data_IF_023282465917
#
_entry.id   IF_023282465917
#
_cell.length_a   1.000
_cell.length_b   1.000
_cell.length_c   1.000
_cell.angle_alpha   90.00
_cell.angle_beta   90.00
_cell.angle_gamma   90.00
#
_symmetry.space_group_name_H-M   'P 1'
#
loop_
_entity.id
_entity.type
_entity.pdbx_description
1 polymer ?
#
# COMPACT_ATOMS: atom_id res chain seq x y z
N UNK A 1 5.64 -9.53 -32.95
CA UNK A 1 5.82 -10.16 -31.73
C UNK A 1 5.61 -9.33 -30.69
N UNK A 2 4.43 -10.23 -29.98
CA UNK A 2 3.72 -9.50 -28.31
C UNK A 2 4.58 -10.25 -27.89
N UNK A 3 5.43 -9.45 -27.13
CA UNK A 3 6.13 -9.91 -25.95
C UNK A 3 5.44 -10.09 -24.72
N UNK A 4 5.69 -10.32 -23.87
CA UNK A 4 4.72 -10.50 -22.56
C UNK A 4 4.47 -9.57 -21.96
N UNK A 5 2.71 -9.49 -22.23
CA UNK A 5 2.18 -8.29 -21.60
C UNK A 5 2.28 -7.56 -20.41
N UNK A 6 3.33 -8.48 -19.52
CA UNK A 6 3.64 -7.86 -18.02
C UNK A 6 5.26 -8.55 -17.94
N UNK A 7 5.55 -7.98 -17.55
CA UNK A 7 7.32 -7.82 -17.09
C UNK A 7 7.26 -8.74 -16.04
N UNK A 8 8.74 -9.81 -16.22
CA UNK A 8 8.75 -11.16 -15.53
C UNK A 8 8.42 -10.81 -13.58
N UNK A 9 8.90 -9.30 -13.47
CA UNK A 9 8.43 -9.19 -11.91
C UNK A 9 7.00 -8.86 -11.84
N UNK A 10 6.11 -8.36 -12.47
CA UNK A 10 5.23 -8.67 -12.20
C UNK A 10 4.26 -9.87 -12.06
N UNK A 11 4.71 -10.61 -13.14
CA UNK A 11 4.14 -11.77 -13.07
C UNK A 11 4.87 -12.97 -11.42
N UNK A 12 5.73 -12.44 -11.25
CA UNK A 12 6.17 -12.88 -9.81
C UNK A 12 5.25 -12.57 -8.59
N UNK A 13 5.48 -10.73 -8.64
CA UNK A 13 4.35 -10.89 -7.38
C UNK A 13 3.36 -11.43 -7.46
N UNK A 14 2.39 -11.26 -9.26
CA UNK A 14 0.99 -11.51 -9.21
C UNK A 14 1.15 -13.55 -8.95
N UNK A 15 2.05 -13.93 -9.42
CA UNK A 15 1.60 -15.85 -9.00
C UNK A 15 2.34 -15.83 -7.70
N UNK A 16 3.11 -15.56 -6.99
CA UNK A 16 3.22 -15.20 -5.48
C UNK A 16 2.99 -13.88 -4.81
N UNK A 17 2.20 -13.55 -4.33
CA UNK A 17 1.39 -12.13 -3.76
C UNK A 17 2.64 -12.14 -2.56
N UNK A 18 3.37 -11.78 -1.82
CA UNK A 18 3.78 -11.10 -0.82
C UNK A 18 3.36 -10.20 0.58
N UNK A 19 2.96 -10.78 1.59
CA UNK A 19 1.72 -9.99 2.52
C UNK A 19 1.08 -9.92 2.39
N UNK A 20 -0.14 -10.77 1.76
CA UNK A 20 -1.67 -10.92 1.45
C UNK A 20 -2.36 -11.05 2.63
N UNK A 21 -2.93 -10.29 3.16
CA UNK A 21 -3.76 -10.24 4.10
C UNK A 21 -4.71 -9.13 5.18
N UNK A 22 -5.08 -8.74 5.96
CA UNK A 22 -6.00 -7.51 6.57
C UNK A 22 -5.22 -7.84 8.21
N UNK A 23 -4.79 -6.80 8.45
CA UNK A 23 -4.61 -6.36 10.50
C UNK A 23 -5.96 -5.91 11.07
N UNK A 24 -6.18 -6.27 12.05
CA UNK A 24 -7.35 -5.47 13.21
C UNK A 24 -7.38 -4.42 12.56
N UNK A 25 -8.31 -3.57 12.09
CA UNK A 25 -8.71 -2.42 12.13
C UNK A 25 -8.64 -1.34 13.44
N UNK A 26 -9.15 -2.13 14.35
CA UNK A 26 -9.35 -1.31 15.53
C UNK A 26 -8.33 -1.21 16.35
N UNK A 27 -6.80 -1.86 16.10
CA UNK A 27 -5.65 -1.75 16.35
C UNK A 27 -5.37 -0.16 16.69
N UNK A 28 -4.74 0.33 17.35
CA UNK A 28 -4.28 1.90 16.84
C UNK A 28 -3.03 2.27 16.97
N UNK A 29 -1.97 0.86 16.41
CA UNK A 29 -1.02 0.46 15.95
C UNK A 29 -1.00 0.32 14.19
N UNK A 30 -2.24 -0.18 13.68
CA UNK A 30 -2.07 -0.08 12.23
C UNK A 30 -3.49 1.16 11.53
N UNK A 31 -2.73 1.73 10.72
CA UNK A 31 -3.36 2.20 9.72
C UNK A 31 -3.86 1.72 8.77
N UNK A 32 -4.62 2.42 8.53
CA UNK A 32 -5.73 1.20 6.80
C UNK A 32 -6.08 2.47 5.94
N UNK A 33 -6.10 2.40 4.71
CA UNK A 33 -6.44 2.86 3.83
C UNK A 33 -6.68 2.12 2.71
N UNK A 34 -8.00 2.29 2.41
CA UNK A 34 -8.64 1.95 0.57
C UNK A 34 -8.85 3.18 -0.45
N UNK A 35 -8.43 2.59 -0.93
CA UNK A 35 -8.05 3.39 -2.54
C UNK A 35 -8.21 2.95 -3.80
N UNK A 36 -8.56 3.90 -5.08
CA UNK A 36 -9.49 3.13 -6.08
C UNK A 36 -10.81 3.69 -5.74
N UNK A 37 -11.31 3.05 -7.83
CA UNK A 37 -13.29 3.12 -7.62
C UNK A 37 -13.64 1.86 -8.01
N UNK A 38 -14.84 1.84 -7.16
CA UNK A 38 -15.45 0.54 -7.60
C UNK A 38 -15.90 0.29 -8.91
N UNK A 39 -16.19 1.97 -9.63
CA UNK A 39 -16.76 2.11 -10.71
C UNK A 39 -15.42 1.73 -12.11
N UNK A 40 -14.07 1.87 -12.12
CA UNK A 40 -13.17 0.99 -12.58
C UNK A 40 -12.89 -0.06 -12.24
N UNK A 41 -13.12 -1.06 -11.52
CA UNK A 41 -13.00 -2.28 -11.16
C UNK A 41 -11.72 -2.43 -10.07
N UNK A 42 -11.19 -1.06 -9.84
CA UNK A 42 -9.80 -1.42 -9.12
C UNK A 42 -9.70 -0.72 -8.05
N UNK A 43 -9.54 -1.68 -6.59
CA UNK A 43 -9.78 -1.53 -5.47
C UNK A 43 -8.27 -1.84 -4.40
N UNK A 44 -7.67 -1.10 -4.20
CA UNK A 44 -6.29 -1.43 -2.99
C UNK A 44 -6.87 -0.98 -1.52
N UNK A 45 -7.08 -1.97 -1.02
CA UNK A 45 -7.08 -2.00 0.80
C UNK A 45 -5.74 -2.36 1.20
N UNK A 46 -4.46 -0.96 1.81
CA UNK A 46 -3.03 -1.12 1.89
C UNK A 46 -3.38 -0.96 3.56
N UNK A 47 -3.00 -2.11 4.99
CA UNK A 47 -2.67 -1.60 5.80
C UNK A 47 -1.09 -1.87 6.53
N UNK A 48 -0.97 -0.74 7.12
CA UNK A 48 0.30 -1.10 8.15
C UNK A 48 0.02 -1.09 9.45
N UNK A 49 0.96 -1.98 9.74
CA UNK A 49 1.23 -1.86 11.70
C UNK A 49 2.30 -0.93 11.62
N UNK A 50 2.66 -0.52 12.83
CA UNK A 50 3.19 0.23 13.38
C UNK A 50 3.54 -0.13 14.46
N UNK A 51 5.05 -0.37 14.70
CA UNK A 51 5.81 -0.28 16.19
C UNK A 51 6.52 0.49 16.63
N UNK A 52 6.02 1.95 17.03
CA UNK A 52 6.60 3.01 17.90
C UNK A 52 6.46 3.82 16.49
N UNK A 53 8.00 4.25 16.06
CA UNK A 53 7.99 5.21 15.01
C UNK A 53 8.47 4.21 13.74
N UNK A 54 9.28 2.87 13.49
CA UNK A 54 9.02 2.08 12.49
C UNK A 54 7.77 1.21 12.39
N UNK A 55 7.45 0.75 10.72
CA UNK A 55 7.10 -0.11 10.25
C UNK A 55 7.18 -1.41 10.29
N UNK A 56 6.44 -2.13 11.15
CA UNK A 56 6.63 -3.54 12.03
C UNK A 56 6.21 -4.33 10.68
N UNK A 57 5.30 -4.19 9.94
CA UNK A 57 4.67 -5.07 8.48
C UNK A 57 3.00 -4.28 7.85
N UNK A 58 3.91 -4.72 6.98
CA UNK A 58 2.14 -3.92 6.07
C UNK A 58 1.56 -5.32 5.21
N UNK A 59 0.59 -4.99 5.25
CA UNK A 59 -0.43 -6.04 4.63
C UNK A 59 -1.17 -5.51 3.19
N UNK A 60 -1.38 -5.65 2.31
CA UNK A 60 -2.38 -5.84 1.47
C UNK A 60 -3.92 -6.65 0.70
N UNK A 61 -4.80 -5.74 -0.19
CA UNK A 61 -5.50 -6.78 -0.35
C UNK A 61 -5.74 -6.07 -1.80
N UNK A 62 -5.29 -6.06 -3.08
CA UNK A 62 -5.96 -5.96 -4.06
C UNK A 62 -6.95 -6.25 -5.23
N UNK A 63 -7.94 -5.87 -5.34
CA UNK A 63 -8.75 -6.42 -6.90
C UNK A 63 -8.81 -5.34 -7.56
N UNK A 64 -8.72 -6.10 -8.79
CA UNK A 64 -8.60 -5.43 -9.78
C UNK A 64 -7.09 -6.30 -10.96
N UNK A 65 -6.49 -5.21 -11.94
CA UNK A 65 -5.46 -6.17 -13.01
C UNK A 65 -3.95 -6.16 -12.16
N UNK A 66 -3.74 -7.35 -12.73
CA UNK A 66 -2.27 -8.07 -11.66
C UNK A 66 -1.19 -7.23 -11.90
N UNK A 67 -0.94 -6.49 -13.03
CA UNK A 67 -0.48 -4.92 -12.50
C UNK A 67 -0.57 -4.29 -11.01
N UNK A 68 -1.49 -4.09 -10.53
CA UNK A 68 -1.93 -3.71 -8.89
C UNK A 68 -1.52 -4.10 -8.21
N UNK A 69 -1.92 -5.75 -8.34
CA UNK A 69 -1.09 -6.73 -7.23
C UNK A 69 -0.76 -6.78 -6.90
N UNK A 70 0.66 -6.21 -8.32
CA UNK A 70 2.12 -6.72 -7.98
C UNK A 70 2.43 -5.03 -7.47
N UNK A 71 1.99 -3.99 -7.75
CA UNK A 71 2.34 -3.06 -6.76
C UNK A 71 1.99 -2.96 -5.69
N UNK A 72 0.74 -3.27 -5.22
CA UNK A 72 0.59 -3.16 -3.77
C UNK A 72 1.48 -4.08 -3.10
N UNK A 73 1.98 -5.54 -3.31
CA UNK A 73 2.71 -6.47 -3.54
C UNK A 73 4.75 -5.99 -3.00
N UNK A 74 5.01 -5.04 -3.88
CA UNK A 74 6.48 -4.48 -4.08
C UNK A 74 6.22 -3.26 -2.60
N UNK A 75 4.96 -2.34 -3.19
CA UNK A 75 4.86 -1.50 -1.98
C UNK A 75 4.83 -1.58 -0.56
N UNK A 76 4.20 -3.33 -0.47
CA UNK A 76 4.21 -3.63 1.64
C UNK A 76 5.69 -4.23 1.76
N UNK A 77 6.49 -4.77 0.40
CA UNK A 77 7.76 -4.98 0.90
C UNK A 77 8.95 -3.92 1.35
N UNK A 78 8.39 -3.19 0.48
CA UNK A 78 9.17 -1.31 0.92
C UNK A 78 9.19 -0.87 1.60
N UNK A 79 7.61 -0.88 2.43
CA UNK A 79 7.43 0.14 3.67
C UNK A 79 7.70 -0.84 5.18
N UNK A 80 7.80 -2.83 4.82
CA UNK A 80 8.44 -3.46 6.15
C UNK A 80 9.68 -3.05 6.34
N UNK A 81 9.85 -2.41 7.89
CA UNK A 81 11.11 -2.03 8.47
C UNK A 81 11.51 -0.43 7.95
N UNK A 82 10.47 0.20 7.50
CA UNK A 82 10.91 1.73 6.87
C UNK A 82 9.97 2.69 8.49
N UNK A 83 10.78 3.59 8.27
CA UNK A 83 9.62 4.90 9.32
C UNK A 83 8.73 5.46 8.38
N UNK A 84 7.55 6.41 9.15
CA UNK A 84 6.57 6.64 8.04
C UNK A 84 6.90 7.75 7.25
N UNK A 85 8.32 8.40 7.57
CA UNK A 85 8.74 9.57 6.35
C UNK A 85 9.36 8.65 5.45
N UNK A 86 10.25 7.72 5.46
CA UNK A 86 10.38 7.00 4.57
C UNK A 86 9.62 6.06 3.40
N UNK A 87 8.57 5.94 4.45
CA UNK A 87 7.05 5.31 3.31
C UNK A 87 6.73 6.56 2.61
N UNK A 88 6.76 7.54 2.77
CA UNK A 88 6.10 9.01 2.73
C UNK A 88 7.24 9.23 1.26
N UNK A 89 8.21 8.73 1.07
CA UNK A 89 9.04 9.40 0.01
C UNK A 89 9.04 8.36 -1.35
N UNK A 90 8.38 6.86 -0.96
CA UNK A 90 8.03 6.32 -1.69
C UNK A 90 7.39 7.17 -2.80
N UNK A 91 7.78 7.07 -4.12
CA UNK A 91 7.20 7.79 -5.62
C UNK A 91 6.63 7.35 -6.10
N UNK A 92 5.70 6.86 -6.67
CA UNK A 92 4.83 6.07 -8.06
C UNK A 92 5.75 5.90 -9.14
N UNK A 93 6.91 7.16 -9.26
CA UNK A 93 7.83 6.44 -10.46
C UNK A 93 8.80 5.59 -10.02
N UNK A 94 8.78 5.17 -9.24
CA UNK A 94 10.22 4.30 -8.10
C UNK A 94 8.62 2.91 -8.55
N UNK A 95 7.65 2.73 -8.14
CA UNK A 95 7.25 1.77 -8.31
C UNK A 95 7.09 1.15 -9.90
N UNK A 96 6.75 2.43 -10.94
CA UNK A 96 7.07 1.75 -12.47
C UNK A 96 8.09 1.58 -12.53
N UNK A 97 9.14 1.90 -12.17
CA UNK A 97 10.50 1.99 -13.09
C UNK A 97 10.90 0.27 -12.21
N UNK A 98 10.69 0.28 -10.92
CA UNK A 98 10.90 -1.19 -10.52
C UNK A 98 10.35 -2.45 -10.96
N UNK A 99 8.67 -1.92 -11.24
CA UNK A 99 8.26 -3.33 -11.95
C UNK A 99 7.63 -3.21 -13.57
N UNK A 100 8.62 -2.40 -14.01
CA UNK A 100 8.65 -2.38 -15.73
C UNK A 100 7.84 -1.61 -16.24
N UNK A 101 6.46 -1.00 -15.41
CA UNK A 101 5.34 -0.71 -16.29
C UNK A 101 5.34 0.28 -17.75
N UNK A 102 4.43 -0.55 -18.31
CA UNK A 102 4.30 1.04 -19.72
C UNK A 102 4.47 2.11 -19.26
N UNK A 103 4.37 3.18 -19.88
CA UNK A 103 3.81 4.78 -19.51
C UNK A 103 2.69 5.18 -19.94
N UNK A 104 1.86 4.11 -20.19
CA UNK A 104 0.06 4.17 -20.18
C UNK A 104 -0.72 3.57 -18.94
N UNK A 105 0.55 2.77 -17.89
CA UNK A 105 -0.04 2.43 -16.91
C UNK A 105 0.73 2.78 -15.59
N UNK A 106 0.69 4.28 -15.65
CA UNK A 106 1.10 4.84 -14.51
C UNK A 106 -0.33 5.30 -13.34
N UNK A 107 -1.20 4.75 -13.52
CA UNK A 107 -2.74 5.09 -12.83
C UNK A 107 -2.47 3.96 -11.57
N UNK A 108 -1.63 2.50 -11.73
CA UNK A 108 -1.38 1.80 -11.07
C UNK A 108 -0.88 2.39 -9.69
N UNK A 109 0.65 2.70 -10.55
CA UNK A 109 1.68 3.42 -9.05
C UNK A 109 0.65 4.36 -8.15
N UNK A 110 0.06 5.57 -8.78
CA UNK A 110 -0.32 6.45 -8.45
C UNK A 110 -1.27 5.82 -6.99
N UNK A 111 -2.15 4.96 -7.81
CA UNK A 111 -3.10 4.09 -6.33
C UNK A 111 -2.11 3.68 -5.57
N UNK A 112 -0.91 2.76 -5.71
CA UNK A 112 -0.29 2.39 -4.70
C UNK A 112 0.51 3.46 -4.01
N UNK A 113 0.71 4.74 -4.43
CA UNK A 113 1.33 5.92 -3.31
C UNK A 113 0.35 6.52 -2.57
N UNK A 114 -0.96 6.73 -3.09
CA UNK A 114 -2.22 7.09 -2.57
C UNK A 114 -2.11 6.34 -1.42
N UNK A 115 -2.38 4.75 -1.73
CA UNK A 115 -3.04 3.93 -0.48
C UNK A 115 -1.81 3.77 0.88
N UNK A 116 -0.26 4.31 0.25
CA UNK A 116 0.57 4.20 1.49
C UNK A 116 0.07 6.22 2.42
N UNK A 117 0.25 6.77 1.31
CA UNK A 117 0.13 8.41 2.59
C UNK A 117 -1.36 8.39 3.17
N UNK A 118 -2.53 7.87 2.24
CA UNK A 118 -3.76 7.39 3.02
C UNK A 118 -3.57 6.25 4.47
N UNK A 119 -2.80 5.61 4.44
CA UNK A 119 -2.39 4.68 5.60
C UNK A 119 -1.46 5.19 6.61
N UNK A 120 -0.29 5.77 5.99
CA UNK A 120 0.31 6.97 7.45
C UNK A 120 -0.60 7.93 7.63
N UNK A 121 -1.59 8.66 7.33
CA UNK A 121 -2.14 9.80 7.64
C UNK A 121 -3.57 8.96 8.47
N UNK A 122 -4.42 7.60 7.92
CA UNK A 122 -4.82 7.33 9.07
C UNK A 122 -4.22 7.02 10.67
N UNK A 123 -3.27 6.20 10.09
CA UNK A 123 -2.20 5.81 11.78
C UNK A 123 -2.08 7.50 12.78
N UNK A 124 -1.52 8.73 11.62
CA UNK A 124 -1.76 9.84 12.37
C UNK A 124 -2.67 10.50 12.97
N UNK A 125 -3.61 9.98 12.10
CA UNK A 125 -4.81 10.24 12.78
C UNK A 125 -5.89 9.97 14.43
N UNK A 126 -5.62 8.40 14.16
CA UNK A 126 -5.66 7.55 15.12
C UNK A 126 -4.78 7.56 16.49
N UNK A 127 -3.35 7.98 16.25
CA UNK A 127 -2.77 8.31 17.36
C UNK A 127 -3.22 9.82 18.11
N UNK A 128 -4.05 10.86 17.07
CA UNK A 128 -4.28 12.34 17.96
C UNK A 128 -5.48 11.65 18.13
N UNK A 129 -6.51 11.21 17.94
CA UNK A 129 -7.57 10.71 18.48
C UNK A 129 -7.82 9.92 19.75
N UNK A 130 -6.59 9.19 19.91
CA UNK A 130 -6.26 8.58 21.18
C UNK A 130 -6.18 9.43 22.23
N UNK A 131 -5.37 11.00 21.97
CA UNK A 131 -4.90 11.65 23.35
C UNK A 131 -6.22 12.39 23.90
N UNK A 132 -7.73 11.86 23.32
CA UNK A 132 -8.76 13.15 23.51
C UNK A 132 -9.68 12.53 24.21
N UNK A 133 -9.34 11.42 24.80
CA UNK A 133 -10.48 10.85 25.59
C UNK A 133 -10.23 10.66 27.25
N UNK A 134 -9.16 11.13 27.73
CA UNK A 134 -9.28 11.47 29.03
C UNK A 134 -9.30 12.72 30.01
N UNK A 135 -10.75 13.20 29.56
CA UNK A 135 -11.26 14.09 30.22
C UNK A 135 -12.77 14.43 29.53
N UNK A 136 -13.40 14.14 30.01
CA UNK A 136 -14.78 14.44 30.99
C UNK A 136 -15.11 13.36 32.06
N UNK A 137 -14.60 14.01 32.99
CA UNK A 137 -15.62 13.97 34.78
C UNK A 137 -16.91 14.31 34.53
#
# INVERSE_FOLDING_TARGET
>A
MAGPLYGPQVLDHYLHPRNVGSFDADDPCVGTALVGSPELGQILKLQIRLNGATIEAACFRAFGSGEAIAAGSLATQWLQGRDLDQAMAIDSQDIVQALDLAPGKLHCALLAQDAIRAAVADYAAKQTSNFTDEHHS
#
